data_IF_071131527873
#
_entry.id   IF_071131527873
#
_cell.length_a   1.000
_cell.length_b   1.000
_cell.length_c   1.000
_cell.angle_alpha   90.00
_cell.angle_beta   90.00
_cell.angle_gamma   90.00
#
_symmetry.space_group_name_H-M   'P 1'
#
loop_
_entity.id
_entity.type
_entity.pdbx_description
1 polymer ?
#
# COMPACT_ATOMS: atom_id res chain seq x y z
N UNK A 1 3.04 -9.19 20.66
CA UNK A 1 2.99 -9.79 19.17
C UNK A 1 2.31 -10.38 18.37
N UNK A 2 2.78 -10.71 17.34
CA UNK A 2 2.21 -11.67 16.98
C UNK A 2 3.15 -13.06 16.89
N UNK A 3 2.70 -14.49 17.73
CA UNK A 3 2.96 -15.36 17.83
C UNK A 3 3.84 -16.53 16.68
N UNK A 4 2.80 -16.14 15.29
CA UNK A 4 3.34 -17.07 14.49
C UNK A 4 3.18 -15.98 12.87
N UNK A 5 3.80 -16.66 11.94
CA UNK A 5 2.96 -16.40 10.49
C UNK A 5 2.73 -16.91 9.83
N UNK A 6 1.18 -17.04 9.38
CA UNK A 6 1.07 -17.86 8.89
C UNK A 6 0.60 -19.17 9.13
N UNK A 7 0.64 -19.56 10.63
CA UNK A 7 0.72 -20.74 11.61
C UNK A 7 1.63 -21.51 11.39
N UNK A 8 2.55 -20.84 11.17
CA UNK A 8 4.33 -21.12 11.41
C UNK A 8 4.38 -20.39 12.05
N UNK A 9 5.23 -21.10 13.75
CA UNK A 9 5.72 -20.09 14.82
C UNK A 9 6.90 -19.51 14.82
N UNK A 10 7.00 -18.01 15.53
CA UNK A 10 7.92 -17.16 15.44
C UNK A 10 8.45 -17.53 16.86
N UNK A 11 9.71 -18.48 17.05
CA UNK A 11 10.33 -18.54 18.78
C UNK A 11 10.65 -17.43 19.06
N UNK A 12 10.98 -16.42 18.73
CA UNK A 12 11.62 -15.49 19.11
C UNK A 12 10.64 -14.55 19.63
N UNK A 13 9.43 -14.69 19.21
CA UNK A 13 7.95 -13.66 19.41
C UNK A 13 7.20 -14.33 20.70
N UNK A 14 7.83 -15.26 21.10
CA UNK A 14 7.14 -15.92 22.32
C UNK A 14 7.43 -15.84 23.29
N UNK A 15 6.50 -15.90 24.45
CA UNK A 15 7.04 -15.37 25.87
C UNK A 15 7.90 -13.96 25.96
N UNK A 16 6.97 -12.41 25.14
CA UNK A 16 7.94 -11.28 24.97
C UNK A 16 7.61 -10.46 26.30
N UNK A 17 8.61 -10.18 26.71
CA UNK A 17 8.21 -9.55 28.27
C UNK A 17 8.42 -8.02 27.87
N UNK A 18 8.76 -7.11 28.46
CA UNK A 18 7.78 -5.90 28.42
C UNK A 18 9.31 -5.18 28.10
N UNK A 19 10.08 -5.57 28.80
CA UNK A 19 11.65 -4.69 28.33
C UNK A 19 12.32 -5.20 26.83
N UNK A 20 11.68 -6.43 25.71
CA UNK A 20 11.57 -6.47 25.07
C UNK A 20 11.00 -5.66 24.18
N UNK A 21 9.74 -6.14 24.72
CA UNK A 21 8.49 -5.13 23.99
C UNK A 21 8.64 -3.66 23.61
N UNK A 22 9.54 -3.50 24.40
CA UNK A 22 9.88 -1.83 25.07
C UNK A 22 11.13 -1.36 23.42
N UNK A 23 11.98 -2.39 23.73
CA UNK A 23 12.52 -2.47 22.85
C UNK A 23 12.70 -2.50 21.18
N UNK A 24 12.12 -3.63 20.96
CA UNK A 24 11.11 -3.50 19.98
C UNK A 24 10.59 -2.22 19.56
N UNK A 25 9.56 -1.86 20.30
CA UNK A 25 9.33 -0.28 20.13
C UNK A 25 9.95 0.48 19.33
N UNK A 26 11.05 0.83 20.42
CA UNK A 26 11.89 1.87 20.25
C UNK A 26 13.07 1.71 19.07
N UNK A 27 12.92 0.89 18.96
CA UNK A 27 14.35 0.39 17.51
C UNK A 27 13.78 0.05 16.47
N UNK A 28 12.19 -0.26 16.01
CA UNK A 28 11.49 -0.94 14.81
C UNK A 28 10.34 0.35 14.57
N UNK A 29 9.30 0.36 15.99
CA UNK A 29 8.14 1.36 15.09
C UNK A 29 8.27 2.67 15.31
N UNK A 30 8.69 2.82 16.64
CA UNK A 30 9.32 4.50 16.57
C UNK A 30 9.69 5.47 15.75
N UNK A 31 10.84 4.85 15.09
CA UNK A 31 11.97 5.60 13.60
C UNK A 31 11.09 5.55 12.73
N UNK A 32 10.03 4.72 12.46
CA UNK A 32 9.29 4.74 11.24
C UNK A 32 8.19 5.43 11.56
N UNK A 33 7.42 5.74 12.67
CA UNK A 33 6.46 6.19 12.66
C UNK A 33 6.68 7.46 12.99
N UNK A 34 7.87 8.45 13.58
CA UNK A 34 8.59 9.41 13.20
C UNK A 34 8.66 9.94 11.89
N UNK A 35 9.46 8.93 10.66
CA UNK A 35 9.62 9.34 9.51
C UNK A 35 8.42 9.57 8.61
N UNK A 36 7.21 8.60 8.83
CA UNK A 36 5.54 9.09 8.23
C UNK A 36 5.74 10.26 8.42
N UNK A 37 5.18 10.85 10.07
CA UNK A 37 4.68 11.75 10.55
C UNK A 37 5.68 13.25 9.48
N UNK A 38 6.74 12.91 9.24
CA UNK A 38 8.05 14.16 8.77
C UNK A 38 7.27 14.10 7.53
N UNK A 39 7.66 12.44 6.61
CA UNK A 39 7.59 13.17 5.35
C UNK A 39 5.93 13.37 4.95
N UNK A 40 4.93 13.05 5.87
CA UNK A 40 3.48 13.00 5.46
C UNK A 40 3.41 14.61 5.60
N UNK A 41 4.10 15.27 6.40
CA UNK A 41 3.77 16.89 6.59
C UNK A 41 3.31 17.73 5.15
N UNK A 42 2.59 18.57 4.72
CA UNK A 42 1.99 19.15 3.93
C UNK A 42 1.65 17.95 2.42
N UNK A 43 1.87 16.40 2.81
CA UNK A 43 1.02 15.87 1.60
C UNK A 43 0.07 15.83 1.47
N UNK A 44 -0.60 15.75 0.45
CA UNK A 44 -2.50 15.32 -0.20
C UNK A 44 -3.04 14.19 -0.06
N UNK A 45 -2.14 13.17 -0.05
CA UNK A 45 -2.86 11.89 -0.09
C UNK A 45 -1.47 11.03 0.49
N UNK A 46 -1.77 9.90 0.67
CA UNK A 46 -0.54 8.40 1.80
C UNK A 46 -1.09 7.22 0.48
N UNK A 47 -0.32 6.84 -0.01
CA UNK A 47 -0.20 5.77 -0.89
C UNK A 47 0.54 4.55 0.19
N UNK A 48 0.32 3.47 1.17
CA UNK A 48 1.32 2.77 1.60
C UNK A 48 1.28 1.53 0.52
N UNK A 49 2.53 0.74 0.12
CA UNK A 49 3.59 0.45 -1.04
C UNK A 49 3.68 -0.87 -0.43
N UNK A 50 3.07 -2.31 -1.09
CA UNK A 50 2.88 -3.14 -0.50
C UNK A 50 3.11 -4.37 -1.99
N UNK A 51 3.87 -5.64 -1.91
CA UNK A 51 3.65 -6.61 -2.59
C UNK A 51 3.04 -8.11 -2.22
N UNK A 52 2.51 -8.74 -2.84
CA UNK A 52 1.58 -10.04 -2.33
C UNK A 52 2.30 -11.17 -2.86
N UNK A 53 2.70 -12.77 -2.86
CA UNK A 53 2.54 -13.51 -3.43
C UNK A 53 1.55 -13.96 -4.04
N UNK A 54 2.01 -14.57 -5.37
CA UNK A 54 1.12 -14.91 -6.62
C UNK A 54 -0.10 -16.29 -6.06
N UNK A 55 0.19 -16.75 -5.45
CA UNK A 55 -0.29 -18.58 -4.77
C UNK A 55 -0.16 -18.30 -3.02
N UNK A 56 -1.60 -17.87 -2.32
CA UNK A 56 -2.02 -18.23 -1.03
C UNK A 56 -2.74 -19.60 -0.86
N UNK A 57 -2.51 -20.25 0.21
CA UNK A 57 -3.25 -21.33 0.43
C UNK A 57 -3.36 -22.67 -1.03
N UNK A 58 -2.51 -22.38 -1.65
CA UNK A 58 -2.90 -23.51 -2.77
C UNK A 58 -3.54 -22.42 -3.72
N UNK A 59 -3.83 -21.22 -3.98
CA UNK A 59 -4.95 -20.60 -4.91
C UNK A 59 -4.14 -19.43 -5.35
N UNK A 60 -4.08 -19.52 -6.81
CA UNK A 60 -4.05 -18.70 -7.56
C UNK A 60 -4.43 -17.69 -7.59
N UNK A 61 -3.85 -16.12 -7.23
CA UNK A 61 -3.98 -14.44 -7.53
C UNK A 61 -4.05 -14.14 -8.66
N UNK A 62 -5.13 -13.79 -9.46
CA UNK A 62 -5.12 -13.49 -11.00
C UNK A 62 -4.98 -12.23 -11.15
N UNK A 63 -4.99 -11.27 -9.86
CA UNK A 63 -5.13 -9.98 -9.86
C UNK A 63 -3.36 -9.39 -10.01
N UNK A 64 -2.99 -8.18 -10.62
CA UNK A 64 -1.94 -8.45 -10.63
C UNK A 64 -1.33 -7.21 -9.70
N UNK A 65 -2.16 -5.78 -9.83
CA UNK A 65 -2.09 -4.68 -9.17
C UNK A 65 -3.20 -4.61 -8.32
N UNK A 66 -3.38 -4.35 -6.83
CA UNK A 66 -4.47 -4.10 -6.19
C UNK A 66 -4.57 -2.58 -5.43
N UNK A 67 -5.50 -1.94 -5.44
CA UNK A 67 -6.04 -1.14 -4.92
C UNK A 67 -7.05 -1.23 -3.32
N UNK A 68 -6.21 -0.99 -2.87
CA UNK A 68 -7.09 -1.54 -1.18
C UNK A 68 -7.42 -0.13 -0.43
N UNK A 69 -8.54 -0.58 -0.11
CA UNK A 69 -9.22 1.52 0.91
C UNK A 69 -10.25 0.88 1.58
N UNK A 70 -10.33 1.56 2.99
CA UNK A 70 -10.79 1.50 4.10
C UNK A 70 -12.67 2.20 3.59
N UNK A 71 -11.98 3.32 3.88
CA UNK A 71 -13.21 4.46 3.42
C UNK A 71 -12.90 5.19 1.39
N UNK A 72 -14.09 5.23 0.92
CA UNK A 72 -13.89 5.99 -0.56
C UNK A 72 -13.51 7.32 -0.50
N UNK A 73 -12.85 7.76 -1.49
CA UNK A 73 -12.90 9.12 -1.75
C UNK A 73 -12.50 9.59 -3.28
N UNK A 74 -12.59 10.69 -3.56
CA UNK A 74 -12.41 11.29 -4.46
C UNK A 74 -11.05 10.51 -5.38
N UNK A 75 -9.74 10.84 -4.70
CA UNK A 75 -8.69 10.42 -4.90
C UNK A 75 -8.62 8.62 -5.21
N UNK A 76 -9.03 8.21 -4.03
CA UNK A 76 -9.54 6.45 -4.38
C UNK A 76 -9.80 6.28 -5.80
N UNK A 77 -11.09 6.72 -5.69
CA UNK A 77 -11.83 6.54 -7.11
C UNK A 77 -11.18 7.21 -8.39
N UNK A 78 -10.86 8.31 -8.22
CA UNK A 78 -9.86 8.70 -9.37
C UNK A 78 -8.48 7.51 -9.57
N UNK A 79 -7.77 7.03 -8.41
CA UNK A 79 -6.98 6.22 -9.32
C UNK A 79 -7.12 4.67 -9.37
N UNK A 80 -8.47 4.13 -9.09
CA UNK A 80 -8.68 2.85 -9.42
C UNK A 80 -9.23 2.93 -11.28
N UNK A 81 -9.66 4.07 -11.13
CA UNK A 81 -10.32 4.74 -12.60
C UNK A 81 -9.50 4.61 -13.24
N UNK A 82 -8.37 5.37 -12.96
CA UNK A 82 -7.08 5.51 -13.95
C UNK A 82 -6.59 4.30 -14.51
N UNK A 83 -5.88 3.43 -13.47
CA UNK A 83 -5.23 2.30 -13.37
C UNK A 83 -5.68 1.20 -14.33
N UNK A 84 -7.22 1.04 -13.93
CA UNK A 84 -8.30 0.13 -14.86
C UNK A 84 -8.38 0.27 -15.84
N UNK A 85 -8.14 1.37 -16.45
CA UNK A 85 -8.19 1.85 -17.68
C UNK A 85 -6.79 1.93 -18.45
N UNK A 86 -5.77 1.92 -17.49
CA UNK A 86 -4.26 1.85 -18.17
C UNK A 86 -3.53 0.69 -17.93
N UNK A 87 -4.05 0.61 -16.97
CA UNK A 87 -3.88 -1.07 -16.91
C UNK A 87 -4.10 -2.27 -17.68
N UNK A 88 -5.21 -2.29 -18.33
CA UNK A 88 -5.73 -3.23 -19.80
C UNK A 88 -4.73 -3.07 -20.74
N UNK A 89 -5.09 -1.55 -21.19
CA UNK A 89 -4.18 -1.48 -21.98
C UNK A 89 -2.75 -1.93 -22.15
N UNK A 90 -2.12 -1.34 -21.04
CA UNK A 90 -0.48 -2.17 -20.64
C UNK A 90 -0.61 -3.98 -19.97
N UNK A 91 -1.91 -4.69 -20.45
CA UNK A 91 -2.11 -6.25 -19.95
C UNK A 91 -1.94 -6.68 -18.26
N UNK A 92 -2.29 -5.94 -17.59
CA UNK A 92 -2.34 -5.74 -15.90
C UNK A 92 -3.58 -5.31 -15.75
N UNK A 93 -4.02 -7.08 -15.00
CA UNK A 93 -5.10 -6.84 -14.15
C UNK A 93 -5.11 -6.44 -13.10
N UNK A 94 -6.33 -4.96 -13.13
CA UNK A 94 -6.58 -4.48 -11.01
C UNK A 94 -7.55 -4.81 -10.33
N UNK A 95 -7.56 -5.16 -9.36
CA UNK A 95 -7.97 -5.18 -8.31
C UNK A 95 -8.46 -4.06 -7.26
N UNK A 96 -9.76 -4.14 -7.15
CA UNK A 96 -10.46 -3.03 -6.13
C UNK A 96 -10.08 -4.32 -4.74
N UNK A 97 -10.08 -3.49 -3.71
CA UNK A 97 -9.90 -4.72 -2.71
C UNK A 97 -9.48 -5.95 -2.60
N UNK A 98 -8.73 -6.45 -3.95
CA UNK A 98 -8.25 -7.64 -3.58
C UNK A 98 -7.00 -7.69 -3.95
N UNK A 99 -5.88 -8.52 -3.49
CA UNK A 99 -6.44 -9.70 -3.18
C UNK A 99 -7.15 -9.74 -1.51
N UNK A 100 -6.40 -8.61 -0.98
CA UNK A 100 -7.49 -8.36 0.70
C UNK A 100 -8.70 -7.63 0.60
N UNK A 101 -9.36 -7.98 1.05
CA UNK A 101 -10.46 -7.07 0.91
C UNK A 101 -10.53 -5.97 2.73
N UNK A 102 -10.13 -4.43 2.19
CA UNK A 102 -9.86 -3.62 3.19
C UNK A 102 -11.23 -2.91 3.91
N UNK A 103 -12.13 -2.79 3.23
CA UNK A 103 -13.66 -2.33 3.34
C UNK A 103 -13.86 -3.01 4.53
N UNK A 104 -13.08 -4.34 5.41
CA UNK A 104 -13.99 -4.85 6.29
C UNK A 104 -12.69 -4.80 7.79
N UNK A 105 -11.23 -4.62 7.07
CA UNK A 105 -10.30 -4.76 8.14
C UNK A 105 -9.92 -3.37 8.41
N UNK A 106 -9.21 -2.72 9.27
CA UNK A 106 -8.96 -1.70 9.97
C UNK A 106 -7.10 -2.03 9.99
N UNK A 107 -6.44 -1.60 9.10
CA UNK A 107 -4.74 -1.73 8.96
C UNK A 107 -4.57 -0.10 10.02
N UNK A 108 -2.92 -0.45 10.22
CA UNK A 108 -2.37 0.66 11.13
C UNK A 108 -2.36 1.77 10.78
N UNK A 109 -1.31 2.10 9.28
CA UNK A 109 -0.81 2.87 8.73
C UNK A 109 -1.39 3.96 8.35
N UNK A 110 -2.28 3.51 7.54
CA UNK A 110 -3.33 4.79 6.86
C UNK A 110 -4.22 4.62 7.28
N UNK A 111 -4.80 3.90 8.90
CA UNK A 111 -5.61 4.07 9.29
C UNK A 111 -5.28 5.45 10.58
N UNK A 112 -4.00 5.14 10.81
CA UNK A 112 -3.18 6.75 12.41
C UNK A 112 -2.83 7.41 11.40
N UNK A 113 -2.12 7.53 9.94
CA UNK A 113 -1.50 8.46 9.23
C UNK A 113 -2.45 9.38 8.40
N UNK A 114 -3.29 8.64 7.98
CA UNK A 114 -3.90 9.17 7.10
C UNK A 114 -5.62 9.33 7.41
N UNK A 115 -6.26 8.46 7.31
CA UNK A 115 -7.83 8.76 7.76
C UNK A 115 -7.93 9.17 9.03
N UNK A 116 -7.50 9.23 10.14
CA UNK A 116 -7.86 9.57 11.46
C UNK A 116 -6.65 11.36 11.22
N UNK A 117 -5.92 11.62 10.50
CA UNK A 117 -5.61 12.98 9.69
C UNK A 117 -6.66 13.70 8.52
N UNK A 118 -7.37 13.00 8.20
CA UNK A 118 -8.69 13.61 7.58
C UNK A 118 -7.78 13.49 5.71
N UNK A 119 -6.82 12.56 6.13
CA UNK A 119 -5.74 12.29 4.46
C UNK A 119 -6.65 11.26 3.49
N UNK A 120 -7.06 11.73 2.17
CA UNK A 120 -7.43 10.23 1.74
C UNK A 120 -6.39 9.52 1.26
N UNK A 121 -6.29 8.02 1.51
CA UNK A 121 -4.96 7.10 1.38
C UNK A 121 -5.97 5.68 0.74
N UNK A 122 -4.85 5.32 -0.07
CA UNK A 122 -5.30 3.82 0.17
C UNK A 122 -3.95 2.67 -0.12
N UNK A 123 -4.00 1.40 0.22
CA UNK A 123 -2.88 0.47 0.00
C UNK A 123 -2.69 0.24 -1.67
N UNK A 124 -1.42 -0.08 -1.92
CA UNK A 124 -0.96 -0.32 -3.10
C UNK A 124 -0.51 -1.85 -3.20
N UNK A 125 -0.71 -2.62 -3.79
CA UNK A 125 -0.30 -3.78 -3.67
C UNK A 125 -0.11 -4.35 -4.82
N UNK A 126 1.53 -5.08 -5.19
CA UNK A 126 1.85 -5.33 -6.54
C UNK A 126 2.55 -6.63 -6.76
N UNK A 127 2.16 -7.26 -7.13
CA UNK A 127 2.07 -9.12 -7.19
C UNK A 127 3.52 -8.86 -7.38
N UNK A 128 4.09 -9.82 -6.19
CA UNK A 128 5.40 -9.44 -5.94
C UNK A 128 6.35 -10.97 -7.37
N UNK A 129 6.09 -11.46 -7.68
CA UNK A 129 6.16 -12.06 -9.27
C UNK A 129 6.68 -11.31 -10.43
N UNK A 130 5.79 -10.46 -10.49
CA UNK A 130 5.73 -9.02 -11.49
C UNK A 130 7.09 -7.81 -10.94
N UNK A 131 7.58 -8.32 -10.38
CA UNK A 131 8.67 -7.26 -9.80
C UNK A 131 10.05 -8.09 -9.94
N UNK A 132 9.82 -8.82 -10.15
CA UNK A 132 11.37 -9.65 -10.29
C UNK A 132 11.87 -9.88 -11.37
N UNK A 133 11.27 -9.49 -12.48
CA UNK A 133 11.99 -9.48 -13.71
C UNK A 133 12.01 -7.65 -14.01
N UNK A 134 13.42 -7.15 -14.39
CA UNK A 134 13.52 -5.71 -15.01
C UNK A 134 12.46 -5.05 -15.83
N UNK A 135 12.45 -5.84 -16.58
CA UNK A 135 11.32 -5.32 -17.32
C UNK A 135 10.34 -4.84 -17.54
N UNK A 136 9.22 -6.09 -16.49
CA UNK A 136 8.14 -6.16 -16.36
C UNK A 136 7.82 -5.35 -15.39
N UNK A 137 8.98 -5.31 -14.41
CA UNK A 137 9.33 -3.56 -13.08
C UNK A 137 9.44 -2.54 -13.59
N UNK A 138 9.88 -2.57 -14.30
CA UNK A 138 10.03 -1.06 -15.70
C UNK A 138 8.28 -0.68 -16.26
N UNK A 139 8.06 -1.90 -16.65
CA UNK A 139 6.23 -1.38 -17.13
C UNK A 139 5.08 -1.02 -15.95
N UNK A 140 5.36 -1.93 -14.61
CA UNK A 140 4.70 -1.42 -14.05
C UNK A 140 5.15 0.11 -12.95
N UNK A 141 6.44 0.65 -13.20
CA UNK A 141 6.47 1.00 -12.58
C UNK A 141 6.48 2.78 -13.53
N UNK A 142 6.49 2.57 -14.77
CA UNK A 142 5.61 3.51 -15.79
C UNK A 142 4.21 3.44 -15.76
N UNK A 143 3.60 2.00 -15.54
CA UNK A 143 2.03 2.80 -15.34
C UNK A 143 1.16 2.98 -14.31
N UNK A 144 2.30 2.99 -12.61
CA UNK A 144 1.67 3.68 -11.50
C UNK A 144 2.35 4.60 -11.54
N UNK A 145 3.21 5.47 -12.30
CA UNK A 145 3.71 6.91 -12.57
C UNK A 145 3.18 7.86 -13.30
N UNK A 146 2.60 7.31 -14.44
CA UNK A 146 1.56 7.71 -15.06
C UNK A 146 -0.02 7.98 -14.97
N UNK A 147 -0.34 6.81 -14.02
CA UNK A 147 -1.64 7.06 -13.76
C UNK A 147 -1.66 7.66 -12.59
N UNK A 148 -0.43 7.81 -11.38
CA UNK A 148 -0.86 8.87 -10.45
C UNK A 148 -0.31 10.16 -10.60
N UNK A 149 0.31 10.42 -11.66
CA UNK A 149 0.82 11.70 -12.12
C UNK A 149 -0.66 12.63 -12.48
N UNK A 150 -1.41 11.37 -13.82
CA UNK A 150 -2.82 12.02 -14.23
C UNK A 150 -3.62 12.44 -13.29
N UNK A 151 -4.02 11.48 -11.88
CA UNK A 151 -4.63 11.81 -11.01
C UNK A 151 -4.21 13.09 -9.81
N UNK A 152 -2.98 12.98 -9.65
CA UNK A 152 -2.35 14.20 -9.36
C UNK A 152 -2.47 16.03 -9.97
N UNK A 153 -2.68 15.65 -11.10
CA UNK A 153 -3.09 16.65 -12.27
C UNK A 153 -4.52 17.23 -12.02
N UNK A 154 -5.36 15.83 -12.00
CA UNK A 154 -6.65 16.16 -12.00
C UNK A 154 -7.19 16.71 -10.94
N UNK A 155 -6.83 16.15 -9.76
CA UNK A 155 -7.42 16.65 -8.46
C UNK A 155 -6.94 17.91 -7.60
N UNK A 156 -5.04 18.08 -8.09
CA UNK A 156 -4.57 19.36 -7.42
C UNK A 156 -3.62 19.97 -8.09
N UNK A 157 -4.63 20.19 -9.39
CA UNK A 157 -3.78 21.04 -10.60
C UNK A 157 -2.33 22.66 -10.32
N UNK A 158 -2.84 22.81 -8.99
CA UNK A 158 -2.03 23.94 -8.60
C UNK A 158 -0.54 23.61 -8.42
N UNK A 159 -0.11 22.69 -8.53
CA UNK A 159 0.95 21.74 -7.76
C UNK A 159 2.26 21.84 -8.72
N UNK A 160 1.75 21.67 -10.23
CA UNK A 160 2.77 21.63 -11.37
C UNK A 160 4.14 23.00 -11.04
N UNK A 161 3.85 23.74 -10.32
CA UNK A 161 4.91 24.72 -10.38
C UNK A 161 5.92 25.10 -9.57
N UNK A 162 6.04 23.78 -8.28
CA UNK A 162 7.23 24.19 -7.73
C UNK A 162 7.93 22.90 -7.18
N UNK A 163 8.68 23.04 -8.12
CA UNK A 163 10.01 22.37 -8.65
C UNK A 163 11.46 23.07 -9.72
#
# INVERSE_FOLDING_TARGET
>A
MRPDLGGIPVPGNLAVDAADARLRKLVAWAPVERAIIEAAAGRRALISVHSFTPVMGGVKRNVDIGVLWREQSLFVNSVLKTLRTQGAEAGFRIGDNEPYDWRQAVGYTLNRHGLQQGRPCLYLEVRNDLLADPETFERISRLLENAFATVAMSLWPQSAAAV
#
